data_IF_493666721416
#
_entry.id   IF_493666721416
#
_cell.length_a   1.000
_cell.length_b   1.000
_cell.length_c   1.000
_cell.angle_alpha   90.00
_cell.angle_beta   90.00
_cell.angle_gamma   90.00
#
_symmetry.space_group_name_H-M   'P 1'
#
loop_
_entity.id
_entity.type
_entity.pdbx_description
1 polymer ?
#
# COMPACT_ATOMS: atom_id res chain seq x y z
N UNK A 1 20.46 6.36 -1.22
CA UNK A 1 21.40 7.67 -1.15
C UNK A 1 22.40 7.64 -0.19
N UNK A 2 23.39 6.88 -0.21
CA UNK A 2 24.37 6.83 0.86
C UNK A 2 25.80 7.69 0.08
N UNK A 3 26.31 8.47 1.37
CA UNK A 3 26.68 9.70 1.04
C UNK A 3 27.70 9.44 0.32
N UNK A 4 28.91 8.04 0.40
CA UNK A 4 30.22 8.01 -0.27
C UNK A 4 29.97 6.95 -1.87
N UNK A 5 28.91 6.75 -1.82
CA UNK A 5 28.87 5.60 -3.23
C UNK A 5 27.44 6.20 -4.50
N UNK A 6 26.93 6.93 -4.20
CA UNK A 6 26.11 7.05 -4.77
C UNK A 6 26.05 8.76 -5.39
N UNK A 7 26.97 8.91 -6.17
CA UNK A 7 27.36 10.38 -6.95
C UNK A 7 27.09 10.35 -8.14
N UNK A 8 26.78 11.47 -8.85
CA UNK A 8 26.16 11.37 -10.40
C UNK A 8 25.49 10.84 -11.04
N UNK A 9 25.88 10.11 -12.23
CA UNK A 9 24.97 8.84 -12.48
C UNK A 9 24.85 8.04 -11.59
N UNK A 10 25.14 7.33 -10.94
CA UNK A 10 24.56 6.32 -9.64
C UNK A 10 23.63 7.07 -8.38
N UNK A 11 23.01 8.00 -8.88
CA UNK A 11 22.64 8.98 -7.69
C UNK A 11 21.00 8.37 -6.95
N UNK A 12 20.46 7.55 -7.84
CA UNK A 12 18.96 7.46 -7.89
C UNK A 12 19.34 5.81 -7.26
N UNK A 13 20.36 5.32 -7.05
CA UNK A 13 19.92 3.78 -6.04
C UNK A 13 19.84 3.98 -4.53
N UNK A 14 19.37 3.01 -3.52
CA UNK A 14 19.34 3.08 -2.84
C UNK A 14 19.86 2.00 -1.46
N UNK A 15 20.68 2.15 -0.33
CA UNK A 15 21.15 0.89 0.60
C UNK A 15 20.19 0.98 1.50
N UNK A 16 19.67 -0.27 1.42
CA UNK A 16 18.30 -0.74 2.56
C UNK A 16 19.00 -1.27 3.78
N UNK A 17 18.56 -0.87 4.41
CA UNK A 17 19.90 -1.01 5.79
C UNK A 17 18.23 -1.65 7.36
N UNK A 18 18.16 -2.51 8.00
CA UNK A 18 17.18 -2.88 9.17
C UNK A 18 17.72 -2.79 10.01
N UNK A 19 16.51 -1.65 10.96
CA UNK A 19 17.36 -0.86 12.47
C UNK A 19 15.61 -1.87 13.21
N UNK A 20 16.09 -1.94 14.49
CA UNK A 20 14.97 -2.07 15.57
C UNK A 20 14.59 -1.03 16.77
N UNK A 21 13.69 -1.22 17.25
CA UNK A 21 13.05 -0.34 18.04
C UNK A 21 13.69 1.07 18.61
N UNK A 22 14.99 0.71 19.03
CA UNK A 22 16.16 1.28 19.35
C UNK A 22 16.80 2.28 18.25
N UNK A 23 16.55 2.12 17.27
CA UNK A 23 17.34 2.58 15.78
C UNK A 23 18.45 1.41 15.28
N UNK A 24 18.96 0.87 16.18
CA UNK A 24 20.31 0.14 15.95
C UNK A 24 20.09 -0.91 15.14
N UNK A 25 21.04 -1.37 14.31
CA UNK A 25 21.16 -1.31 13.07
C UNK A 25 21.74 -3.20 13.30
N UNK A 26 22.16 -3.37 14.42
CA UNK A 26 22.60 -5.02 15.10
C UNK A 26 22.28 -5.08 16.40
N UNK A 27 22.40 -6.60 16.38
CA UNK A 27 22.17 -6.67 18.40
C UNK A 27 23.55 -7.00 18.83
N UNK A 28 23.90 -7.35 20.14
CA UNK A 28 24.90 -7.28 20.59
C UNK A 28 25.96 -6.24 20.28
N UNK A 29 27.41 -6.66 20.30
CA UNK A 29 28.86 -5.70 20.00
C UNK A 29 28.72 -5.56 18.68
N UNK A 30 28.18 -6.46 17.64
CA UNK A 30 28.14 -5.75 16.79
C UNK A 30 29.46 -6.24 15.45
N UNK A 31 30.38 -7.14 15.21
CA UNK A 31 32.06 -7.60 15.25
C UNK A 31 31.05 -8.63 14.43
N UNK A 32 29.91 -9.20 14.31
CA UNK A 32 30.22 -10.23 13.35
C UNK A 32 28.95 -10.29 12.29
N UNK A 33 28.60 -10.58 11.18
CA UNK A 33 27.76 -10.59 10.12
C UNK A 33 26.51 -10.77 10.89
N UNK A 34 26.45 -11.86 11.92
CA UNK A 34 25.06 -12.50 12.36
C UNK A 34 24.30 -11.58 13.49
N UNK A 35 25.27 -10.46 13.71
CA UNK A 35 24.61 -9.43 14.72
C UNK A 35 23.45 -8.60 14.15
N UNK A 36 24.06 -8.16 12.88
CA UNK A 36 22.80 -6.96 11.72
C UNK A 36 21.52 -7.58 11.67
N UNK A 37 20.70 -6.96 11.78
CA UNK A 37 19.25 -7.08 11.68
C UNK A 37 19.10 -7.40 9.75
N UNK A 38 20.09 -6.77 8.80
CA UNK A 38 19.75 -7.18 7.57
C UNK A 38 20.47 -8.18 7.14
N UNK A 39 21.51 -9.18 7.65
CA UNK A 39 22.56 -9.98 7.46
C UNK A 39 21.33 -11.51 6.99
N UNK A 40 21.47 -12.09 5.64
CA UNK A 40 20.72 -13.23 5.70
C UNK A 40 19.33 -13.49 5.83
N UNK A 41 18.76 -11.63 5.54
CA UNK A 41 17.41 -11.64 5.04
C UNK A 41 17.04 -12.08 3.87
N UNK A 42 15.47 -12.78 3.31
CA UNK A 42 15.54 -13.14 2.46
C UNK A 42 15.17 -11.57 1.44
N UNK A 43 16.07 -11.76 -0.21
CA UNK A 43 15.75 -10.53 -1.17
C UNK A 43 14.58 -10.83 -2.00
N UNK A 44 13.87 -10.36 -2.78
CA UNK A 44 12.41 -10.52 -3.41
C UNK A 44 12.64 -9.84 -4.44
N UNK A 45 12.25 -10.54 -5.67
CA UNK A 45 11.89 -9.84 -7.28
C UNK A 45 10.57 -9.01 -6.54
N UNK A 46 12.08 -7.35 -7.22
CA UNK A 46 10.77 -5.89 -6.86
C UNK A 46 9.28 -6.32 -7.99
N UNK A 47 9.49 -6.71 -8.72
CA UNK A 47 8.44 -7.00 -10.10
C UNK A 47 8.77 -8.21 -10.62
N UNK A 48 7.39 -8.81 -11.20
CA UNK A 48 8.08 -9.95 -12.81
C UNK A 48 8.81 -9.77 -13.64
N UNK A 49 9.54 -10.98 -14.12
CA UNK A 49 10.47 -10.60 -14.88
C UNK A 49 11.42 -11.81 -15.07
N UNK A 50 12.57 -11.83 -15.79
CA UNK A 50 13.50 -12.56 -16.28
C UNK A 50 15.09 -11.97 -15.85
N UNK A 51 15.51 -13.13 -14.64
CA UNK A 51 16.68 -13.09 -14.63
C UNK A 51 17.85 -12.76 -15.58
N UNK A 52 18.18 -11.53 -15.69
CA UNK A 52 19.15 -11.10 -16.72
C UNK A 52 20.47 -11.73 -16.51
N UNK A 53 21.33 -11.37 -14.98
CA UNK A 53 23.14 -11.87 -14.79
C UNK A 53 22.37 -12.19 -13.27
N UNK A 54 23.41 -13.36 -13.05
CA UNK A 54 23.94 -13.32 -11.55
C UNK A 54 25.29 -13.14 -11.44
N UNK A 55 26.26 -12.62 -10.52
CA UNK A 55 27.35 -12.31 -10.04
C UNK A 55 27.34 -13.41 -8.76
N UNK A 56 27.97 -14.25 -8.65
CA UNK A 56 27.92 -15.64 -7.10
C UNK A 56 29.73 -15.51 -7.26
N UNK A 57 29.70 -15.69 -5.90
CA UNK A 57 31.58 -16.36 -5.80
C UNK A 57 31.93 -15.59 -4.83
N UNK A 58 31.94 -14.27 -4.36
CA UNK A 58 32.35 -13.43 -3.54
C UNK A 58 32.30 -13.59 -2.52
N UNK A 59 33.02 -13.61 -1.33
CA UNK A 59 33.11 -13.88 0.15
C UNK A 59 32.73 -12.79 0.27
N UNK A 60 31.98 -12.20 1.80
CA UNK A 60 31.54 -11.34 2.78
C UNK A 60 32.80 -10.54 3.28
N UNK A 61 33.26 -9.63 3.16
CA UNK A 61 34.02 -9.07 4.00
C UNK A 61 33.58 -8.92 5.51
N UNK A 62 34.91 -9.15 6.46
CA UNK A 62 35.27 -8.85 7.78
C UNK A 62 34.20 -7.28 7.62
N UNK A 63 33.37 -7.26 9.46
CA UNK A 63 33.18 -6.01 9.29
C UNK A 63 33.92 -5.05 9.64
N UNK A 64 33.59 -3.46 8.70
CA UNK A 64 34.13 -2.68 9.18
C UNK A 64 35.26 -2.34 7.60
N UNK A 65 35.32 -3.67 7.03
CA UNK A 65 36.43 -4.19 5.94
C UNK A 65 35.41 -3.54 4.45
N UNK A 66 36.03 -3.77 3.40
CA UNK A 66 35.47 -3.59 1.76
C UNK A 66 36.46 -4.57 1.03
N UNK A 67 36.03 -5.21 -0.16
CA UNK A 67 36.45 -5.35 -1.28
C UNK A 67 36.29 -4.41 -2.14
N UNK A 68 37.47 -3.65 -2.81
CA UNK A 68 37.61 -2.69 -3.30
C UNK A 68 37.36 -3.12 -4.43
N UNK A 69 37.83 -4.35 -4.95
CA UNK A 69 37.76 -4.87 -6.07
C UNK A 69 36.69 -4.95 -6.98
N UNK A 70 35.67 -5.60 -6.18
CA UNK A 70 34.74 -6.21 -6.81
C UNK A 70 33.58 -5.47 -6.32
N UNK A 71 33.15 -4.30 -6.40
CA UNK A 71 32.54 -3.11 -6.01
C UNK A 71 31.34 -3.49 -5.40
N UNK A 72 30.14 -4.29 -6.57
CA UNK A 72 28.89 -4.45 -6.62
C UNK A 72 28.73 -6.03 -5.61
N UNK A 73 30.00 -6.53 -5.41
CA UNK A 73 29.71 -7.78 -5.09
C UNK A 73 29.15 -9.08 -5.07
N UNK A 74 28.98 -10.03 -4.70
CA UNK A 74 27.56 -10.87 -5.34
C UNK A 74 26.14 -10.04 -5.68
N UNK A 75 25.76 -10.27 -6.78
CA UNK A 75 24.45 -9.42 -7.74
C UNK A 75 23.74 -9.96 -8.48
N UNK A 76 22.66 -9.83 -8.11
CA UNK A 76 21.43 -10.30 -9.46
C UNK A 76 20.53 -9.18 -10.19
N UNK A 77 20.56 -9.11 -11.66
CA UNK A 77 19.82 -8.49 -12.49
C UNK A 77 18.67 -9.22 -13.16
N UNK A 78 17.44 -8.35 -12.60
CA UNK A 78 15.91 -9.12 -13.51
C UNK A 78 15.93 -7.66 -14.64
N UNK A 79 15.64 -8.69 -15.93
CA UNK A 79 14.91 -7.42 -16.68
C UNK A 79 13.53 -7.72 -16.60
N UNK A 80 12.55 -6.83 -16.60
CA UNK A 80 11.05 -6.47 -16.26
C UNK A 80 10.72 -6.02 -18.06
N UNK A 81 11.43 -5.58 -18.83
CA UNK A 81 11.32 -4.98 -19.84
C UNK A 81 12.44 -4.22 -20.46
N UNK A 82 12.27 -4.15 -21.87
CA UNK A 82 13.68 -3.25 -22.29
C UNK A 82 13.67 -2.18 -22.07
N UNK A 83 15.14 -1.79 -21.53
CA UNK A 83 15.45 -0.77 -20.97
C UNK A 83 15.17 -0.27 -19.72
N UNK A 84 14.71 -1.34 -19.25
CA UNK A 84 13.95 -1.76 -17.65
C UNK A 84 14.71 -2.44 -16.85
N UNK A 85 15.51 -2.15 -16.11
CA UNK A 85 16.21 -3.75 -14.82
C UNK A 85 16.18 -3.34 -13.93
N UNK A 86 16.16 -4.52 -12.72
CA UNK A 86 16.32 -4.03 -11.11
C UNK A 86 17.96 -4.72 -11.06
N UNK A 87 18.57 -3.99 -10.69
CA UNK A 87 20.34 -4.52 -10.05
C UNK A 87 19.90 -5.06 -8.23
N UNK A 88 19.98 -6.20 -7.57
CA UNK A 88 20.20 -6.23 -6.36
C UNK A 88 21.59 -6.52 -6.17
N UNK A 89 22.46 -5.92 -5.04
CA UNK A 89 23.76 -6.25 -4.70
C UNK A 89 24.09 -6.50 -3.51
N UNK A 90 25.55 -6.51 -3.16
CA UNK A 90 26.07 -7.36 -1.66
C UNK A 90 25.47 -8.78 -1.23
N UNK A 91 24.73 -9.37 -2.00
CA UNK A 91 23.90 -10.39 -1.63
C UNK A 91 25.31 -11.35 -0.83
N UNK A 92 24.52 -12.51 -0.52
CA UNK A 92 25.22 -13.78 0.56
C UNK A 92 25.54 -14.67 -0.56
N UNK A 93 27.43 -14.81 -0.23
CA UNK A 93 27.75 -16.19 -1.54
C UNK A 93 27.03 -17.07 -1.41
N UNK A 94 26.50 -17.87 -2.34
CA UNK A 94 25.72 -19.19 -2.59
C UNK A 94 24.48 -19.28 -1.86
N UNK A 95 23.97 -17.57 -2.15
CA UNK A 95 22.39 -18.09 -1.24
C UNK A 95 21.19 -17.98 -2.48
N UNK A 96 21.53 -17.56 -3.72
CA UNK A 96 20.72 -17.35 -4.80
C UNK A 96 19.91 -19.10 -4.75
N UNK A 97 18.43 -18.08 -5.10
CA UNK A 97 17.59 -19.31 -5.43
C UNK A 97 17.26 -19.61 -6.58
N UNK A 98 17.26 -18.96 -7.16
CA UNK A 98 17.00 -18.70 -9.15
C UNK A 98 18.39 -18.81 -9.95
N UNK A 99 17.92 -18.96 -11.09
CA UNK A 99 19.59 -19.17 -12.17
C UNK A 99 19.35 -18.27 -13.39
N UNK A 100 20.09 -17.47 -14.23
CA UNK A 100 20.04 -17.24 -15.36
C UNK A 100 18.93 -17.72 -16.31
N UNK A 101 18.34 -17.00 -16.70
CA UNK A 101 16.86 -16.93 -17.64
C UNK A 101 15.79 -17.43 -17.08
N UNK A 102 15.84 -17.57 -15.83
CA UNK A 102 14.40 -17.86 -15.23
C UNK A 102 13.23 -16.67 -14.62
N UNK A 103 12.44 -17.06 -15.21
CA UNK A 103 10.88 -16.09 -14.80
C UNK A 103 11.10 -16.16 -13.66
N UNK A 104 10.61 -15.02 -12.98
CA UNK A 104 10.68 -14.70 -11.28
C UNK A 104 9.25 -13.88 -11.29
N UNK A 105 8.25 -13.94 -9.72
CA UNK A 105 7.17 -13.28 -9.78
C UNK A 105 7.74 -12.56 -9.13
N UNK A 106 6.77 -11.02 -8.80
CA UNK A 106 7.20 -10.26 -7.71
C UNK A 106 6.63 -10.72 -6.12
N UNK A 107 7.51 -10.69 -5.54
CA UNK A 107 7.47 -11.10 -4.05
C UNK A 107 8.42 -12.40 -3.81
N UNK A 108 9.13 -13.25 -5.30
CA UNK A 108 9.78 -14.48 -5.24
C UNK A 108 10.95 -14.29 -4.87
N UNK A 109 10.75 -14.98 -3.37
CA UNK A 109 12.66 -14.86 -2.47
C UNK A 109 13.51 -15.52 -3.77
N UNK A 110 14.90 -14.57 -3.94
CA UNK A 110 15.81 -14.57 -5.11
C UNK A 110 17.35 -15.00 -4.63
N UNK A 111 17.55 -14.46 -3.72
CA UNK A 111 18.65 -14.68 -2.79
C UNK A 111 18.77 -14.26 -1.77
N UNK A 112 19.72 -14.23 -0.40
CA UNK A 112 19.65 -13.95 0.95
C UNK A 112 20.63 -12.72 0.90
N UNK A 113 20.26 -11.53 1.85
CA UNK A 113 21.46 -10.52 1.76
C UNK A 113 22.86 -10.71 2.61
N UNK A 114 24.14 -10.13 2.23
CA UNK A 114 24.94 -10.11 2.49
C UNK A 114 26.35 -9.03 3.16
N UNK A 115 26.91 -9.64 2.72
CA UNK A 115 28.28 -8.06 2.80
C UNK A 115 29.13 -8.46 1.94
N UNK A 116 28.79 -8.45 0.42
CA UNK A 116 29.84 -9.15 -0.09
C UNK A 116 30.43 -8.24 -1.08
N UNK A 117 31.39 -7.36 -1.73
CA UNK A 117 31.82 -6.58 -2.45
C UNK A 117 32.43 -5.30 -1.05
N UNK A 118 32.09 -3.77 -1.85
CA UNK A 118 32.24 -2.70 -1.28
C UNK A 118 31.28 -2.26 -0.07
N UNK A 119 31.24 -3.42 0.42
CA UNK A 119 29.97 -3.28 1.76
C UNK A 119 30.58 -3.25 2.90
N UNK A 120 31.20 -2.23 3.77
CA UNK A 120 31.60 -2.15 5.48
C UNK A 120 30.82 -2.85 6.26
N UNK A 121 29.54 -2.96 5.78
CA UNK A 121 28.05 -3.72 6.86
C UNK A 121 27.26 -3.86 6.24
N UNK A 122 26.49 -5.39 6.60
CA UNK A 122 25.15 -6.15 5.83
C UNK A 122 23.90 -5.13 5.49
N UNK A 123 24.24 -4.93 4.39
CA UNK A 123 22.86 -3.96 3.43
C UNK A 123 22.49 -4.37 2.21
N UNK A 124 21.34 -4.09 1.83
CA UNK A 124 20.66 -4.20 0.49
C UNK A 124 20.90 -3.26 -0.34
N UNK A 125 21.66 -3.20 -1.71
CA UNK A 125 22.16 -2.01 -2.53
C UNK A 125 21.09 -2.72 -3.42
N UNK A 126 20.07 -1.63 -3.46
CA UNK A 126 18.79 -1.74 -4.85
C UNK A 126 19.23 -0.48 -5.86
N UNK A 127 19.12 -1.08 -7.05
CA UNK A 127 19.10 0.42 -8.41
C UNK A 127 18.01 0.07 -9.13
N UNK A 128 16.95 0.75 -9.93
CA UNK A 128 16.75 0.66 -11.37
C UNK A 128 17.97 1.10 -12.49
N UNK A 129 18.10 0.35 -13.20
CA UNK A 129 19.16 0.76 -14.51
C UNK A 129 18.89 0.40 -16.16
N UNK A 130 19.14 0.76 -16.90
CA UNK A 130 18.68 1.38 -18.15
C UNK A 130 19.38 -0.42 -18.94
N UNK A 131 20.64 -0.78 -18.53
CA UNK A 131 21.09 -1.80 -19.50
C UNK A 131 21.40 -3.48 -18.43
N UNK A 132 21.65 -3.80 -19.18
CA UNK A 132 21.36 -5.48 -18.31
C UNK A 132 22.79 -5.87 -17.36
N UNK A 133 23.44 -4.66 -17.62
CA UNK A 133 25.03 -4.86 -17.16
C UNK A 133 25.50 -4.55 -15.90
N UNK A 134 26.22 -5.20 -15.10
CA UNK A 134 26.74 -4.69 -14.21
C UNK A 134 27.35 -3.63 -13.91
N UNK A 135 27.14 -2.01 -13.01
CA UNK A 135 27.64 -1.18 -13.33
C UNK A 135 27.00 0.08 -13.32
N UNK A 136 25.84 -0.02 -14.95
CA UNK A 136 25.10 0.33 -15.34
C UNK A 136 24.17 1.73 -14.61
N UNK A 137 23.88 2.80 -15.57
CA UNK A 137 23.60 3.94 -15.07
C UNK A 137 22.20 3.75 -14.11
N UNK A 138 21.98 4.69 -13.23
CA UNK A 138 20.59 4.48 -12.52
C UNK A 138 19.55 5.51 -13.09
N UNK A 139 18.19 4.68 -13.04
CA UNK A 139 17.09 5.60 -13.23
C UNK A 139 16.47 5.90 -12.09
N UNK A 140 15.49 6.50 -11.87
CA UNK A 140 15.13 7.49 -11.15
C UNK A 140 13.64 7.10 -11.09
N UNK A 141 13.49 6.51 -9.81
CA UNK A 141 12.27 5.26 -9.49
C UNK A 141 11.58 5.25 -8.56
N UNK A 142 10.37 5.01 -8.43
CA UNK A 142 9.08 6.06 -7.50
C UNK A 142 9.17 4.15 -6.51
N UNK A 143 8.62 3.79 -5.65
CA UNK A 143 7.98 3.03 -4.95
C UNK A 143 6.80 2.99 -4.83
N UNK A 144 6.51 2.15 -4.99
CA UNK A 144 4.50 1.98 -4.35
C UNK A 144 4.21 1.14 -3.34
N UNK A 145 3.69 2.11 -2.49
CA UNK A 145 2.67 1.94 -1.52
C UNK A 145 3.50 0.88 -0.45
N UNK A 146 4.10 2.09 0.07
CA UNK A 146 4.88 1.70 2.02
C UNK A 146 4.58 3.17 2.89
N UNK A 147 4.68 2.59 3.82
CA UNK A 147 4.30 3.27 4.88
C UNK A 147 5.89 3.87 5.44
N UNK A 148 5.22 5.14 5.48
CA UNK A 148 7.01 6.20 5.93
C UNK A 148 6.61 6.31 7.74
N UNK A 149 7.42 6.37 8.76
CA UNK A 149 7.45 6.28 9.92
C UNK A 149 8.25 7.81 9.98
N UNK A 150 7.13 8.38 10.68
CA UNK A 150 7.50 9.56 11.31
C UNK A 150 7.70 9.93 12.76
N UNK A 151 8.07 10.88 13.57
CA UNK A 151 8.19 11.03 14.87
C UNK A 151 6.52 11.07 15.20
N UNK A 152 5.36 11.77 14.42
CA UNK A 152 4.16 11.80 14.56
C UNK A 152 3.46 10.47 14.72
N UNK A 153 3.82 9.82 14.06
CA UNK A 153 2.85 8.64 13.65
C UNK A 153 3.10 7.96 12.44
N UNK A 154 2.46 7.40 11.56
CA UNK A 154 2.86 6.29 10.17
C UNK A 154 1.97 7.23 8.68
N UNK A 155 2.57 8.10 7.74
CA UNK A 155 2.14 8.24 6.83
C UNK A 155 2.00 6.67 5.37
N UNK A 156 0.93 6.86 5.34
CA UNK A 156 0.76 5.88 3.88
C UNK A 156 0.98 6.46 2.59
N UNK A 157 2.15 6.42 2.03
CA UNK A 157 2.71 6.54 0.86
C UNK A 157 2.34 5.82 -0.30
N UNK A 158 1.35 6.26 -1.64
CA UNK A 158 1.14 5.53 -2.76
C UNK A 158 2.27 5.20 -3.58
N UNK A 159 2.59 6.35 -4.06
CA UNK A 159 3.85 6.42 -4.86
C UNK A 159 5.03 7.56 -4.11
N UNK A 160 6.09 7.36 -4.02
CA UNK A 160 7.22 8.01 -3.85
C UNK A 160 8.18 7.82 -3.53
N UNK A 161 9.46 8.91 -4.19
CA UNK A 161 11.18 8.33 -3.57
C UNK A 161 11.23 8.89 -2.09
N UNK A 162 11.73 7.51 -1.23
CA UNK A 162 12.45 7.79 -0.43
C UNK A 162 13.76 8.48 -0.19
N UNK A 163 13.75 9.51 0.98
CA UNK A 163 14.89 10.30 1.12
C UNK A 163 15.49 9.70 2.06
N UNK A 164 16.59 10.00 1.39
CA UNK A 164 18.11 9.02 3.04
C UNK A 164 17.57 9.25 4.42
N UNK A 165 17.90 8.09 4.91
CA UNK A 165 17.63 8.08 6.80
C UNK A 165 16.11 8.43 6.89
N UNK A 166 15.28 7.92 5.83
CA UNK A 166 13.93 7.80 6.07
C UNK A 166 13.71 6.00 6.37
N UNK A 167 13.05 6.04 7.66
CA UNK A 167 12.08 4.69 7.80
C UNK A 167 11.72 4.35 7.06
N UNK A 168 11.26 3.55 6.46
CA UNK A 168 9.97 2.83 5.70
C UNK A 168 9.83 1.36 5.68
N UNK A 169 8.48 1.05 5.89
CA UNK A 169 8.16 -0.57 6.02
C UNK A 169 7.25 -0.75 4.64
N UNK A 170 7.07 -2.45 4.57
CA UNK A 170 5.72 -2.73 4.11
C UNK A 170 5.04 -2.34 4.84
N UNK A 171 3.97 -2.47 3.68
CA UNK A 171 2.08 -2.67 4.70
C UNK A 171 2.12 -3.93 5.16
N UNK A 172 1.91 -4.22 6.63
CA UNK A 172 1.45 -5.33 6.98
C UNK A 172 0.24 -5.75 6.65
N UNK A 173 -0.33 -6.70 6.57
CA UNK A 173 -1.76 -6.72 6.39
C UNK A 173 -2.22 -7.34 7.66
N UNK A 174 -2.93 -6.44 8.54
CA UNK A 174 -3.94 -6.80 9.59
C UNK A 174 -4.98 -7.85 9.04
N UNK A 175 -5.36 -9.04 9.92
CA UNK A 175 -6.01 -9.97 9.60
C UNK A 175 -7.58 -9.50 9.47
N UNK A 176 -7.89 -8.81 10.43
CA UNK A 176 -9.50 -8.32 10.62
C UNK A 176 -9.68 -7.12 10.21
N UNK A 177 -8.97 -6.05 9.24
CA UNK A 177 -9.18 -5.17 8.34
C UNK A 177 -9.08 -6.21 7.04
N UNK A 178 -7.72 -6.93 6.61
CA UNK A 178 -8.30 -7.58 5.38
C UNK A 178 -8.97 -8.48 5.03
N UNK A 179 -9.75 -9.29 5.90
CA UNK A 179 -10.57 -10.18 5.67
C UNK A 179 -12.14 -9.52 5.79
N UNK A 180 -12.56 -8.23 6.37
CA UNK A 180 -13.56 -7.72 6.23
C UNK A 180 -14.06 -6.66 4.91
N UNK A 181 -12.78 -6.77 4.28
CA UNK A 181 -12.59 -5.75 3.12
C UNK A 181 -12.62 -6.78 2.02
N UNK A 182 -12.57 -7.86 1.96
CA UNK A 182 -12.31 -9.22 1.25
C UNK A 182 -13.13 -9.56 0.66
N UNK A 183 -13.84 -9.20 -0.78
CA UNK A 183 -15.10 -9.59 -1.19
C UNK A 183 -14.73 -10.87 -2.33
N UNK A 184 -15.02 -11.78 -1.68
CA UNK A 184 -14.99 -13.02 -3.07
C UNK A 184 -16.13 -12.88 -3.80
N UNK A 185 -15.78 -13.07 -5.09
CA UNK A 185 -16.99 -13.10 -6.37
C UNK A 185 -18.03 -14.25 -6.15
N UNK A 186 -19.20 -14.33 -5.51
CA UNK A 186 -20.28 -15.22 -5.67
C UNK A 186 -20.81 -14.92 -4.28
N UNK A 187 -20.42 -14.13 -3.46
CA UNK A 187 -20.34 -13.90 -1.92
C UNK A 187 -21.85 -12.93 -1.80
N UNK A 188 -22.45 -13.54 -0.78
CA UNK A 188 -23.79 -12.45 -0.48
C UNK A 188 -23.13 -12.06 0.80
N UNK A 189 -23.47 -10.65 0.39
CA UNK A 189 -23.41 -9.89 2.21
C UNK A 189 -24.51 -9.21 2.74
N UNK A 190 -25.01 -9.35 3.99
CA UNK A 190 -26.34 -9.39 4.07
C UNK A 190 -26.38 -8.41 5.36
N UNK A 191 -27.22 -7.56 5.35
CA UNK A 191 -27.19 -5.88 6.09
C UNK A 191 -28.17 -5.71 6.55
N UNK A 192 -28.85 -5.79 8.14
CA UNK A 192 -29.45 -4.74 8.56
C UNK A 192 -29.52 -3.56 9.11
N UNK A 193 -30.46 -2.72 7.94
CA UNK A 193 -30.31 -1.22 8.16
C UNK A 193 -31.14 -0.30 9.17
N UNK A 194 -31.00 0.31 10.11
CA UNK A 194 -32.05 1.11 11.01
C UNK A 194 -31.67 2.29 10.40
N UNK A 195 -33.01 2.85 9.81
CA UNK A 195 -32.68 4.25 10.28
C UNK A 195 -33.59 4.74 11.22
N UNK A 196 -33.40 6.37 11.44
CA UNK A 196 -33.93 7.54 12.55
C UNK A 196 -35.40 7.05 12.72
N UNK A 197 -36.13 6.39 11.77
CA UNK A 197 -37.74 6.36 12.64
C UNK A 197 -37.68 4.76 12.68
N UNK A 198 -37.10 4.31 13.47
CA UNK A 198 -36.08 2.81 13.87
C UNK A 198 -37.41 1.66 13.00
N UNK A 199 -37.49 1.99 11.57
CA UNK A 199 -37.61 1.32 10.53
C UNK A 199 -36.35 0.61 10.40
N UNK A 200 -36.62 -1.09 10.40
CA UNK A 200 -35.47 -1.66 9.72
C UNK A 200 -36.03 -2.46 8.73
N UNK A 201 -34.74 -2.91 7.87
CA UNK A 201 -34.52 -2.80 6.41
C UNK A 201 -33.73 -3.65 6.13
N UNK A 202 -33.84 -5.00 5.79
CA UNK A 202 -33.03 -5.99 5.15
C UNK A 202 -32.11 -5.68 4.09
N UNK A 203 -30.97 -5.58 3.47
CA UNK A 203 -30.34 -5.70 2.09
C UNK A 203 -29.63 -6.80 2.08
N UNK A 204 -29.23 -6.74 0.53
CA UNK A 204 -28.76 -7.93 0.17
C UNK A 204 -27.89 -7.39 -0.83
N UNK A 205 -26.69 -7.48 -0.92
CA UNK A 205 -25.46 -7.05 -1.97
C UNK A 205 -24.77 -8.75 -2.34
N UNK A 206 -24.42 -8.47 -3.27
CA UNK A 206 -23.78 -10.01 -4.16
C UNK A 206 -22.38 -9.28 -4.87
N UNK A 207 -21.43 -10.03 -4.40
CA UNK A 207 -19.93 -9.72 -5.07
C UNK A 207 -19.96 -10.47 -6.76
N UNK A 208 -20.01 -9.93 -7.80
CA UNK A 208 -20.04 -10.30 -9.26
C UNK A 208 -18.64 -9.91 -9.78
N UNK A 209 -17.90 -10.27 -10.57
CA UNK A 209 -17.37 -9.88 -11.74
C UNK A 209 -17.67 -10.21 -13.33
N UNK A 210 -17.30 -9.00 -14.07
CA UNK A 210 -17.41 -8.65 -15.58
C UNK A 210 -16.73 -9.82 -16.02
N UNK A 211 -16.24 -9.97 -17.53
CA UNK A 211 -15.77 -10.76 -18.32
C UNK A 211 -14.54 -10.44 -18.68
N UNK A 212 -14.06 -8.81 -17.96
CA UNK A 212 -12.80 -8.82 -17.45
C UNK A 212 -12.08 -9.17 -16.58
N UNK A 213 -12.82 -9.59 -15.81
CA UNK A 213 -12.47 -9.94 -14.27
C UNK A 213 -12.41 -9.36 -13.29
N UNK A 214 -12.99 -7.68 -13.66
CA UNK A 214 -13.03 -6.82 -12.91
C UNK A 214 -14.20 -7.18 -11.78
N UNK A 215 -14.34 -7.01 -10.41
CA UNK A 215 -15.18 -7.26 -9.29
C UNK A 215 -15.71 -6.12 -8.92
N UNK A 216 -17.00 -6.65 -8.84
CA UNK A 216 -17.86 -5.21 -7.66
C UNK A 216 -18.60 -5.71 -7.12
N UNK A 217 -19.79 -4.91 -6.60
CA UNK A 217 -20.43 -5.57 -5.40
C UNK A 217 -21.99 -4.67 -5.98
N UNK A 218 -22.84 -5.54 -6.14
CA UNK A 218 -24.28 -4.95 -6.84
C UNK A 218 -25.40 -5.03 -5.37
N UNK A 219 -26.15 -4.30 -5.50
CA UNK A 219 -27.13 -4.09 -4.87
C UNK A 219 -28.52 -4.04 -6.11
N UNK A 220 -29.63 -4.95 -5.79
CA UNK A 220 -30.14 -5.10 -6.43
C UNK A 220 -31.62 -3.79 -5.53
N UNK A 221 -32.24 -3.70 -4.50
CA UNK A 221 -32.72 -3.06 -3.96
C UNK A 221 -32.40 -1.56 -4.16
N UNK A 222 -30.82 -1.67 -4.49
CA UNK A 222 -30.65 -0.06 -4.90
C UNK A 222 -30.63 0.45 -6.03
N UNK A 223 -30.45 -0.44 -6.95
CA UNK A 223 -30.04 -0.66 -8.63
C UNK A 223 -28.80 -0.15 -8.27
N UNK A 224 -27.60 -0.53 -8.11
CA UNK A 224 -26.20 0.66 -7.75
C UNK A 224 -24.94 -1.11 -8.06
N UNK A 225 -24.03 -0.18 -8.49
CA UNK A 225 -22.69 -1.07 -8.76
C UNK A 225 -21.27 -0.37 -8.10
N UNK A 226 -20.77 -0.76 -7.29
CA UNK A 226 -19.11 -0.28 -6.70
C UNK A 226 -18.42 -0.80 -7.26
N UNK A 227 -17.45 -0.73 -8.20
CA UNK A 227 -16.24 -1.36 -9.08
C UNK A 227 -15.11 -1.40 -7.66
N UNK A 228 -14.19 -2.54 -7.44
CA UNK A 228 -13.57 -1.96 -6.50
C UNK A 228 -12.10 -3.06 -6.97
N UNK A 229 -11.01 -2.48 -6.19
CA UNK A 229 -9.49 -3.59 -7.28
C UNK A 229 -9.29 -3.93 -4.95
N UNK A 230 -8.43 -4.95 -5.24
CA UNK A 230 -7.79 -5.23 -3.76
C UNK A 230 -6.83 -5.95 -4.54
N UNK A 231 -5.44 -5.66 -3.69
CA UNK A 231 -3.96 -6.09 -3.99
C UNK A 231 -3.77 -6.96 -2.91
N UNK A 232 -4.17 -7.12 -1.58
CA UNK A 232 -3.90 -7.41 -0.75
C UNK A 232 -3.29 -6.53 0.48
N UNK A 233 -3.13 -5.71 0.27
CA UNK A 233 -2.35 -4.59 0.97
C UNK A 233 -3.18 -3.45 0.66
N UNK A 234 -3.62 -2.93 -0.12
CA UNK A 234 -4.75 -1.69 0.01
C UNK A 234 -6.13 -2.01 -1.16
N UNK A 235 -7.22 -2.07 -0.42
CA UNK A 235 -8.43 -2.27 -1.29
C UNK A 235 -9.12 -0.59 -1.48
N UNK A 236 -9.66 -0.28 -2.80
CA UNK A 236 -9.93 0.88 -3.27
C UNK A 236 -11.14 0.56 -4.41
N UNK A 237 -12.31 1.84 -4.19
CA UNK A 237 -13.01 1.96 -5.22
C UNK A 237 -12.52 2.59 -6.47
N UNK A 238 -12.54 2.58 -7.50
CA UNK A 238 -12.37 2.54 -9.21
C UNK A 238 -13.82 3.62 -9.34
N UNK A 239 -14.79 3.18 -9.28
CA UNK A 239 -15.96 3.65 -10.09
C UNK A 239 -17.44 3.01 -9.06
N UNK A 240 -18.46 3.75 -9.43
CA UNK A 240 -19.90 3.79 -8.85
C UNK A 240 -20.29 4.13 -9.95
N UNK A 241 -21.31 3.47 -9.71
CA UNK A 241 -22.81 3.71 -11.10
C UNK A 241 -24.31 2.81 -10.36
N UNK A 242 -25.42 3.79 -10.24
CA UNK A 242 -26.13 3.91 -9.73
C UNK A 242 -27.11 5.12 -8.87
N UNK A 243 -28.02 4.49 -8.39
CA UNK A 243 -28.39 5.45 -7.04
C UNK A 243 -27.93 6.01 -6.04
N UNK A 244 -27.49 7.04 -6.37
CA UNK A 244 -26.49 7.79 -4.78
C UNK A 244 -27.18 7.90 -3.76
N UNK A 245 -28.33 7.55 -3.88
CA UNK A 245 -29.64 7.49 -2.18
C UNK A 245 -29.33 5.78 -1.86
N UNK A 246 -28.98 5.35 -2.56
CA UNK A 246 -29.01 3.50 -1.97
C UNK A 246 -27.65 3.70 -0.79
N UNK A 247 -27.57 2.33 -0.02
CA UNK A 247 -26.86 1.81 0.85
C UNK A 247 -25.20 1.74 0.26
N UNK A 248 -25.02 1.27 -0.77
CA UNK A 248 -24.36 1.21 -1.45
C UNK A 248 -23.35 2.30 -1.75
N UNK A 249 -23.89 3.26 -2.27
CA UNK A 249 -23.11 4.73 -2.70
C UNK A 249 -22.54 4.95 -1.50
N UNK A 250 -23.19 5.22 -0.22
CA UNK A 250 -22.74 5.78 1.59
C UNK A 250 -21.12 4.55 1.82
N UNK A 251 -21.31 3.69 1.27
CA UNK A 251 -20.18 2.57 1.45
C UNK A 251 -19.26 2.62 0.75
N UNK A 252 -19.73 3.17 -0.18
CA UNK A 252 -18.31 2.92 -1.69
C UNK A 252 -17.19 4.33 -1.35
N UNK A 253 -18.32 5.76 -0.62
CA UNK A 253 -17.94 7.19 -0.12
C UNK A 253 -17.25 6.39 0.89
N UNK A 254 -17.81 5.89 2.20
CA UNK A 254 -16.64 5.86 3.26
C UNK A 254 -15.86 4.76 3.15
N UNK A 255 -15.67 3.63 2.33
CA UNK A 255 -14.45 2.59 2.26
C UNK A 255 -13.76 3.12 1.32
N UNK A 256 -13.54 4.22 0.35
CA UNK A 256 -13.50 4.83 -1.02
C UNK A 256 -12.00 4.10 -1.01
N UNK A 257 -11.19 4.18 -0.20
CA UNK A 257 -10.01 3.46 0.07
C UNK A 257 -9.30 2.93 1.31
N UNK A 258 -8.81 1.71 1.25
CA UNK A 258 -8.79 1.01 2.89
C UNK A 258 -7.43 0.43 2.46
N UNK A 259 -6.09 0.67 3.30
CA UNK A 259 -5.19 0.23 3.53
C UNK A 259 -5.46 -1.23 4.60
N UNK A 260 -4.98 -1.96 4.18
CA UNK A 260 -5.06 -3.14 5.14
C UNK A 260 -4.08 -3.80 6.45
N UNK A 261 -3.59 -2.58 6.61
CA UNK A 261 -3.26 -2.60 7.35
C UNK A 261 -3.16 -2.08 8.93
N UNK A 262 -3.32 -2.40 10.11
CA UNK A 262 -3.30 -0.95 11.00
C UNK A 262 -1.66 -0.53 11.59
N UNK A 263 -2.27 0.87 11.53
CA UNK A 263 -1.31 1.86 12.25
C UNK A 263 -2.00 2.90 12.61
N UNK A 264 -1.98 2.65 14.28
CA UNK A 264 -2.14 4.08 15.24
C UNK A 264 -2.61 5.55 14.77
N UNK A 265 -3.56 6.09 14.81
CA UNK A 265 -3.38 7.51 14.30
C UNK A 265 -2.73 7.90 12.85
N UNK A 266 -2.67 6.85 11.86
CA UNK A 266 -2.51 6.86 10.36
C UNK A 266 -3.86 7.51 9.88
N UNK A 267 -3.36 8.42 8.93
CA UNK A 267 -4.82 9.33 7.98
C UNK A 267 -4.25 8.49 6.50
N UNK A 268 -5.57 8.19 5.82
CA UNK A 268 -5.08 7.99 4.29
C UNK A 268 -5.87 9.01 3.83
N UNK A 269 -5.64 9.85 2.85
CA UNK A 269 -6.55 10.65 1.97
C UNK A 269 -6.21 10.33 0.98
N UNK A 270 -7.64 10.80 -0.01
CA UNK A 270 -7.50 10.26 -1.38
C UNK A 270 -8.24 11.70 -1.75
N UNK A 271 -8.74 11.64 -3.19
CA UNK A 271 -9.68 12.62 -4.09
C UNK A 271 -10.50 11.98 -4.77
N UNK A 272 -12.54 12.51 -4.50
CA UNK A 272 -13.17 11.53 -5.13
C UNK A 272 -13.03 12.32 -7.15
N UNK A 273 -13.92 11.26 -8.18
CA UNK A 273 -14.16 12.43 -8.92
C UNK A 273 -15.35 13.16 -8.48
N UNK A 274 -15.14 14.45 -8.63
CA UNK A 274 -16.03 15.50 -8.66
C UNK A 274 -18.21 15.31 -8.94
N UNK A 275 -18.40 14.01 -10.54
CA UNK A 275 -19.38 13.65 -10.42
C UNK A 275 -19.85 12.95 -9.75
N UNK A 276 -19.34 12.35 -8.63
CA UNK A 276 -19.92 11.52 -7.84
C UNK A 276 -20.28 12.00 -6.39
N UNK A 277 -19.82 13.45 -6.42
CA UNK A 277 -20.09 14.04 -4.95
C UNK A 277 -21.01 15.13 -5.72
N UNK A 278 -20.90 15.88 -6.54
CA UNK A 278 -21.06 17.30 -6.41
C UNK A 278 -22.55 16.78 -7.31
N UNK A 279 -23.36 18.35 -7.25
CA UNK A 279 -24.46 18.34 -8.04
C UNK A 279 -24.00 18.67 -9.44
N UNK A 280 -25.26 18.11 -10.49
CA UNK A 280 -25.24 18.69 -12.04
C UNK A 280 -24.85 19.96 -12.24
N UNK A 281 -25.47 20.78 -11.17
CA UNK A 281 -25.55 22.51 -11.24
C UNK A 281 -24.01 22.89 -11.37
N UNK A 282 -23.98 22.55 -10.35
CA UNK A 282 -22.02 22.94 -9.81
C UNK A 282 -20.63 22.72 -10.44
N UNK A 283 -21.03 21.38 -11.37
CA UNK A 283 -20.37 20.53 -12.15
C UNK A 283 -20.13 21.25 -13.70
N UNK A 284 -21.41 21.44 -14.40
CA UNK A 284 -21.48 22.52 -15.11
C UNK A 284 -20.99 23.85 -15.36
N UNK A 285 -21.13 24.53 -14.01
CA UNK A 285 -20.11 25.58 -13.68
C UNK A 285 -18.71 25.23 -13.03
N UNK A 286 -18.75 24.52 -13.10
CA UNK A 286 -16.60 24.22 -13.09
C UNK A 286 -16.04 23.66 -14.43
N UNK A 287 -17.02 22.97 -15.20
CA UNK A 287 -16.64 22.65 -16.58
C UNK A 287 -16.45 24.11 -17.07
N UNK A 288 -17.28 25.23 -17.33
CA UNK A 288 -17.36 26.25 -17.51
C UNK A 288 -16.17 27.22 -17.03
N UNK A 289 -16.11 27.29 -15.97
CA UNK A 289 -14.88 27.94 -15.79
C UNK A 289 -13.47 27.55 -15.34
N UNK A 290 -13.54 25.77 -15.50
CA UNK A 290 -12.32 25.21 -15.04
C UNK A 290 -11.15 25.32 -15.93
N UNK A 291 -11.03 26.08 -16.93
CA UNK A 291 -9.85 26.62 -18.10
C UNK A 291 -9.37 28.28 -17.06
N UNK A 292 -9.93 28.70 -16.11
CA UNK A 292 -9.56 29.69 -15.41
C UNK A 292 -9.44 29.60 -14.03
N UNK A 293 -10.03 28.49 -13.54
CA UNK A 293 -10.28 28.53 -12.35
C UNK A 293 -11.15 27.02 -11.71
N UNK A 294 -10.34 26.55 -10.94
CA UNK A 294 -10.70 24.36 -10.49
C UNK A 294 -11.05 25.28 -9.06
N UNK A 295 -12.28 25.84 -8.36
CA UNK A 295 -12.97 26.29 -7.02
C UNK A 295 -13.72 25.04 -6.69
N UNK A 296 -14.14 23.45 -7.00
CA UNK A 296 -13.98 22.57 -6.56
C UNK A 296 -13.35 21.78 -6.21
N UNK A 297 -13.51 21.08 -4.52
CA UNK A 297 -12.65 19.79 -4.42
C UNK A 297 -13.24 19.34 -3.66
N UNK A 298 -12.96 17.78 -4.21
CA UNK A 298 -13.77 16.56 -3.05
C UNK A 298 -13.05 15.43 -2.27
N UNK A 299 -12.81 15.44 -1.08
CA UNK A 299 -11.67 14.50 -0.32
C UNK A 299 -12.33 13.57 0.35
N UNK A 300 -11.52 12.38 -0.17
CA UNK A 300 -11.84 11.35 1.22
C UNK A 300 -10.56 11.41 2.08
N UNK A 301 -11.13 11.25 3.35
CA UNK A 301 -10.17 10.79 4.72
C UNK A 301 -10.76 9.25 5.28
N UNK A 302 -9.59 8.51 5.84
CA UNK A 302 -9.61 7.60 6.46
C UNK A 302 -8.88 7.40 8.18
N UNK A 303 -9.45 7.22 8.62
CA UNK A 303 -8.50 7.60 10.28
C UNK A 303 -8.65 6.10 11.03
N UNK A 304 -7.09 5.49 11.35
CA UNK A 304 -7.02 4.44 11.96
C UNK A 304 -7.07 4.84 13.61
N UNK A 305 -8.52 4.68 14.42
CA UNK A 305 -8.52 5.32 15.68
C UNK A 305 -8.47 4.37 16.40
N UNK A 306 -8.67 3.07 16.63
CA UNK A 306 -7.83 2.63 17.39
C UNK A 306 -8.28 0.73 17.10
N UNK A 307 -7.55 -0.13 17.71
CA UNK A 307 -7.14 -1.83 17.89
C UNK A 307 -7.92 -2.04 19.06
N UNK A 308 -8.34 -3.11 19.54
CA UNK A 308 -8.76 -3.61 21.02
C UNK A 308 -8.38 -5.30 20.67
N UNK A 309 -6.83 -5.52 20.70
CA UNK A 309 -6.81 -7.23 21.12
C UNK A 309 -7.23 -7.82 22.25
N UNK A 310 -7.95 -8.40 22.22
CA UNK A 310 -7.99 -10.09 23.18
C UNK A 310 -8.17 -10.89 22.71
N UNK A 311 -7.55 -12.09 23.37
CA UNK A 311 -7.38 -13.41 22.87
C UNK A 311 -7.57 -14.05 21.74
N UNK A 312 -9.11 -13.71 21.81
CA UNK A 312 -9.81 -14.52 20.44
C UNK A 312 -10.00 -13.48 20.03
N UNK A 313 -10.64 -12.11 20.18
CA UNK A 313 -11.52 -11.05 19.95
C UNK A 313 -10.47 -9.87 19.43
N UNK A 314 -10.91 -9.70 17.91
CA UNK A 314 -10.26 -8.34 17.40
C UNK A 314 -10.90 -7.37 16.83
N UNK A 315 -11.16 -5.97 17.41
CA UNK A 315 -12.04 -5.07 17.42
C UNK A 315 -11.00 -4.11 16.58
N UNK A 316 -11.34 -3.62 15.72
CA UNK A 316 -10.38 -2.32 14.64
C UNK A 316 -11.96 -1.46 14.59
N UNK A 317 -11.30 -0.01 14.82
CA UNK A 317 -11.89 0.79 14.70
C UNK A 317 -11.47 2.37 13.94
N UNK A 318 -12.05 2.04 12.76
CA UNK A 318 -11.76 3.31 11.88
C UNK A 318 -13.06 4.64 11.42
N UNK A 319 -12.80 5.74 11.60
CA UNK A 319 -13.23 7.04 10.44
C UNK A 319 -13.07 7.10 9.19
N UNK A 320 -14.05 7.38 8.95
CA UNK A 320 -13.91 8.13 7.52
C UNK A 320 -14.64 9.39 7.10
N UNK A 321 -14.12 10.15 6.14
CA UNK A 321 -15.42 11.37 5.86
C UNK A 321 -14.87 11.74 4.27
N UNK A 322 -16.18 11.94 3.81
CA UNK A 322 -16.35 12.53 2.48
C UNK A 322 -16.52 14.15 2.34
N UNK A 323 -15.60 14.74 1.53
CA UNK A 323 -15.83 16.03 2.10
C UNK A 323 -16.19 16.63 0.78
N UNK A 324 -17.10 17.33 0.48
CA UNK A 324 -17.21 18.66 -0.94
C UNK A 324 -16.91 20.34 -0.50
N UNK A 325 -15.83 20.62 -0.91
CA UNK A 325 -15.56 22.04 -0.82
C UNK A 325 -15.89 22.76 -2.06
N UNK A 326 -16.27 24.19 -2.04
CA UNK A 326 -16.79 24.87 -2.97
C UNK A 326 -16.29 25.96 -2.76
N UNK A 327 -15.53 26.86 -3.63
CA UNK A 327 -14.48 28.22 -2.88
C UNK A 327 -14.12 28.11 -1.80
N UNK A 328 -13.02 27.10 -1.40
CA UNK A 328 -12.48 26.81 -0.10
C UNK A 328 -13.21 26.50 1.06
N UNK A 329 -14.84 26.84 1.04
CA UNK A 329 -15.31 26.50 1.85
C UNK A 329 -16.10 25.33 2.10
N UNK A 330 -16.16 24.66 3.01
CA UNK A 330 -16.79 22.81 3.20
C UNK A 330 -18.35 23.22 2.96
N UNK A 331 -18.95 22.69 1.69
CA UNK A 331 -20.94 22.57 1.53
C UNK A 331 -21.21 21.65 2.18
N UNK A 332 -20.69 20.42 2.01
CA UNK A 332 -21.14 18.88 2.83
C UNK A 332 -20.15 18.34 2.89
N UNK A 333 -20.53 17.50 3.90
CA UNK A 333 -19.57 16.42 4.82
C UNK A 333 -20.67 15.03 5.35
N UNK A 334 -19.82 14.13 5.16
CA UNK A 334 -20.55 12.35 5.33
C UNK A 334 -19.29 11.97 6.21
N UNK A 335 -19.58 12.05 7.39
CA UNK A 335 -18.91 11.51 8.44
C UNK A 335 -19.59 9.49 7.89
N UNK A 336 -18.27 8.52 8.58
CA UNK A 336 -18.80 7.07 8.74
C UNK A 336 -18.07 6.37 10.04
N UNK A 337 -18.60 5.77 10.54
CA UNK A 337 -17.54 5.06 11.59
C UNK A 337 -17.90 3.64 11.19
N UNK A 338 -16.72 3.00 11.66
CA UNK A 338 -16.61 1.56 11.49
C UNK A 338 -15.90 0.89 12.23
N UNK A 339 -17.08 -0.02 12.52
CA UNK A 339 -16.78 -1.29 13.58
C UNK A 339 -16.22 -2.34 13.43
N UNK A 340 -15.63 -3.10 12.94
CA UNK A 340 -14.56 -4.22 12.47
C UNK A 340 -14.55 -5.10 13.96
N UNK A 341 -15.39 -6.64 13.54
CA UNK A 341 -14.95 -7.29 14.84
C UNK A 341 -14.93 -8.86 13.80
N UNK A 342 -14.18 -10.04 14.19
CA UNK A 342 -14.45 -11.43 14.15
C UNK A 342 -14.02 -11.35 11.96
N UNK A 343 -13.21 -10.54 11.35
CA UNK A 343 -12.81 -10.67 10.47
C UNK A 343 -13.80 -10.16 9.48
N UNK A 344 -14.80 -9.53 10.32
CA UNK A 344 -16.26 -9.01 9.40
C UNK A 344 -16.55 -7.34 9.13
N UNK A 345 -17.47 -6.33 8.41
CA UNK A 345 -17.69 -5.33 9.13
C UNK A 345 -18.77 -5.21 9.58
N UNK A 346 -18.71 -5.47 11.27
CA UNK A 346 -20.23 -5.12 12.05
C UNK A 346 -21.04 -4.72 12.03
N UNK A 347 -20.38 -3.28 12.07
CA UNK A 347 -20.92 -2.50 11.78
C UNK A 347 -20.28 -1.17 11.28
N UNK A 348 -21.00 -0.44 10.70
CA UNK A 348 -21.55 0.86 9.62
C UNK A 348 -22.41 1.76 10.18
N UNK A 349 -21.88 2.77 10.91
CA UNK A 349 -22.22 4.47 11.05
C UNK A 349 -22.58 5.31 9.85
N UNK A 350 -23.27 5.69 9.53
CA UNK A 350 -23.47 7.05 8.72
C UNK A 350 -23.51 8.11 9.03
N UNK A 351 -23.04 9.30 9.42
CA UNK A 351 -23.64 10.62 9.54
C UNK A 351 -23.95 11.49 8.77
N UNK A 352 -25.04 12.08 7.76
CA UNK A 352 -24.96 13.37 7.26
C UNK A 352 -25.65 14.44 7.47
N UNK A 353 -25.90 15.62 7.35
CA UNK A 353 -26.36 16.61 7.90
C UNK A 353 -27.49 16.34 9.33
N UNK A 354 -26.39 16.27 10.35
CA UNK A 354 -27.03 15.62 11.69
C UNK A 354 -28.16 14.28 11.41
N UNK A 355 -28.30 13.96 10.24
CA UNK A 355 -29.00 12.10 10.44
C UNK A 355 -28.22 11.44 10.35
N UNK A 356 -28.74 9.96 11.38
CA UNK A 356 -27.64 9.02 11.67
C UNK A 356 -28.42 7.89 10.99
N UNK A 357 -27.40 6.75 10.29
CA UNK A 357 -27.99 5.51 9.63
C UNK A 357 -27.07 4.32 10.41
N UNK A 358 -27.57 3.37 10.98
CA UNK A 358 -27.02 2.28 11.54
C UNK A 358 -27.40 1.27 10.41
N UNK A 359 -26.31 0.41 10.05
CA UNK A 359 -26.26 -0.44 9.34
C UNK A 359 -25.26 -1.59 10.02
N UNK A 360 -25.69 -2.87 10.22
CA UNK A 360 -25.31 -4.04 11.24
C UNK A 360 -25.23 -4.99 9.77
N UNK A 361 -24.00 -5.89 10.40
CA UNK A 361 -24.00 -7.69 9.28
C UNK A 361 -24.80 -8.21 10.15
N UNK A 362 -25.34 -9.21 8.97
CA UNK A 362 -25.80 -10.33 9.21
C UNK A 362 -24.77 -11.24 9.13
N UNK A 363 -24.36 -11.98 10.30
CA UNK A 363 -23.89 -13.38 9.70
C UNK A 363 -25.18 -14.26 10.08
N UNK A 364 -24.82 -15.51 8.79
CA UNK A 364 -25.20 -16.36 8.82
C UNK A 364 -24.70 -17.37 9.25
#
# INVERSE_FOLDING_TARGET
>A
NGIHTHREKWREAWDFEIRDEDEDFYRNEGIRHEDYYCYSKPVTAPADGYVEQILNGINDSPIGEMDLTHNWGNTIIIRHSEHFYTKMSHLKKDSFKVVKGQWVQRGEVVALTGSSGRSPRPHLHFQVQEFPYIGSYTLPCALSSYIRHKKSGFEYVQTGIPFQDEVISNIQPNEAIAAAFRFIPGQLLKFRVKNEDNTIKEIVWEVKSDSYNNTYLWSETGKARAWYKNDGKVMWFTHFEGNKRALLYYFYLGAYKVINGFYKGMVVEDQYPLHIIADQRWLLLQDFVAPFHIFMSSNFSMHYRKMDDQFSDSYVYLDSSATLKIFGKTTSVIDFRWELHNNLISKLVIIKDKRKIVVEYILE
#
